data_IF_604730897373
#
_entry.id   IF_604730897373
#
_cell.length_a   1.000
_cell.length_b   1.000
_cell.length_c   1.000
_cell.angle_alpha   90.00
_cell.angle_beta   90.00
_cell.angle_gamma   90.00
#
_symmetry.space_group_name_H-M   'P 1'
#
loop_
_entity.id
_entity.type
_entity.pdbx_description
1 polymer ?
#
# COMPACT_ATOMS: atom_id res chain seq x y z
N UNK A 1 -2.43 -32.45 30.84
CA UNK A 1 -2.65 -30.77 30.14
C UNK A 1 -3.21 -30.64 28.99
N UNK A 2 -3.95 -29.47 28.56
CA UNK A 2 -3.98 -29.24 26.70
C UNK A 2 -3.21 -27.56 26.71
N UNK A 3 -2.81 -27.58 25.99
CA UNK A 3 -1.97 -26.18 25.54
C UNK A 3 -2.22 -25.95 24.55
N UNK A 4 -2.20 -24.62 24.03
CA UNK A 4 -2.29 -24.09 22.99
C UNK A 4 -1.11 -23.10 22.36
N UNK A 5 -0.73 -23.11 21.65
CA UNK A 5 0.76 -22.27 20.75
C UNK A 5 0.54 -22.09 19.42
N UNK A 6 0.92 -20.72 19.03
CA UNK A 6 1.53 -20.17 17.61
C UNK A 6 3.12 -20.47 17.25
N UNK A 7 3.38 -20.93 16.31
CA UNK A 7 4.26 -21.64 15.87
C UNK A 7 4.55 -20.50 14.40
N UNK A 8 5.89 -19.64 14.27
CA UNK A 8 6.49 -19.70 13.14
C UNK A 8 6.55 -21.01 11.98
N UNK A 9 5.82 -20.49 10.56
CA UNK A 9 5.77 -21.77 9.56
C UNK A 9 7.11 -22.16 9.58
N UNK A 10 8.12 -21.65 9.48
CA UNK A 10 10.05 -22.08 9.43
C UNK A 10 10.08 -22.81 11.18
N UNK A 11 9.63 -22.68 12.11
CA UNK A 11 9.78 -23.44 13.72
C UNK A 11 8.80 -24.68 13.53
N UNK A 12 7.30 -24.83 12.98
CA UNK A 12 6.86 -25.84 13.00
C UNK A 12 7.72 -26.98 11.30
N UNK A 13 8.24 -26.46 10.51
CA UNK A 13 8.90 -27.42 9.64
C UNK A 13 10.38 -28.29 10.34
N UNK A 14 10.98 -26.91 11.31
CA UNK A 14 11.85 -27.89 11.72
C UNK A 14 10.99 -28.68 13.10
N UNK A 15 10.54 -28.64 13.69
CA UNK A 15 9.56 -29.65 14.38
C UNK A 15 9.31 -30.80 14.26
N UNK A 16 8.68 -30.76 13.01
CA UNK A 16 8.08 -32.18 12.18
C UNK A 16 9.58 -32.67 11.85
N UNK A 17 10.37 -32.23 10.93
CA UNK A 17 11.72 -32.37 10.51
C UNK A 17 12.70 -33.67 12.22
N UNK A 18 12.68 -32.76 12.61
CA UNK A 18 13.63 -33.74 13.96
C UNK A 18 12.83 -33.73 15.21
N UNK A 19 11.55 -34.02 15.46
CA UNK A 19 10.65 -34.53 16.48
C UNK A 19 10.62 -33.27 17.65
N UNK A 20 11.37 -32.67 18.19
CA UNK A 20 11.71 -31.76 19.15
C UNK A 20 11.55 -30.18 19.01
N UNK A 21 10.62 -29.56 19.58
CA UNK A 21 10.70 -28.22 19.53
C UNK A 21 11.12 -27.48 20.73
N UNK A 22 11.79 -26.53 20.82
CA UNK A 22 11.98 -25.54 22.07
C UNK A 22 11.01 -24.30 21.74
N UNK A 23 9.28 -24.19 22.97
CA UNK A 23 8.96 -23.18 22.66
C UNK A 23 8.96 -22.22 24.26
N UNK A 24 8.76 -21.15 24.02
CA UNK A 24 8.97 -19.61 24.92
C UNK A 24 7.48 -18.85 25.02
N UNK A 25 6.79 -20.01 24.89
CA UNK A 25 5.09 -19.36 24.92
C UNK A 25 3.74 -20.77 24.20
N UNK A 26 2.66 -20.90 25.76
CA UNK A 26 1.94 -21.49 25.17
C UNK A 26 0.76 -21.33 26.52
N UNK A 27 -0.52 -21.13 26.19
CA UNK A 27 -1.62 -21.17 27.02
C UNK A 27 -2.22 -22.52 27.19
N UNK A 28 -2.92 -22.64 28.88
CA UNK A 28 -3.28 -23.73 28.98
C UNK A 28 -4.58 -23.63 28.77
N UNK A 29 -5.67 -24.57 28.14
CA UNK A 29 -7.17 -24.72 28.22
C UNK A 29 -7.17 -26.05 28.42
N UNK A 30 -8.88 -26.39 27.97
CA UNK A 30 -9.63 -27.57 28.53
C UNK A 30 -10.14 -28.27 27.24
N UNK A 31 -10.04 -28.93 27.11
CA UNK A 31 -10.71 -29.61 26.01
C UNK A 31 -10.54 -29.09 24.67
N UNK A 32 -11.35 -29.41 23.65
CA UNK A 32 -10.90 -29.35 22.82
C UNK A 32 -10.95 -27.77 21.70
N UNK A 33 -10.22 -27.04 21.13
CA UNK A 33 -10.23 -25.72 20.82
C UNK A 33 -11.29 -25.20 19.93
N UNK A 34 -12.36 -25.88 19.47
CA UNK A 34 -13.22 -26.06 19.06
C UNK A 34 -14.52 -25.46 19.94
N UNK A 35 -14.47 -25.91 21.26
CA UNK A 35 -15.60 -25.63 22.67
C UNK A 35 -15.05 -24.40 23.01
N UNK A 36 -13.93 -23.46 22.27
CA UNK A 36 -13.15 -22.64 22.59
C UNK A 36 -13.20 -21.30 21.67
N UNK A 37 -14.59 -21.70 20.77
CA UNK A 37 -14.65 -20.91 19.59
C UNK A 37 -14.71 -19.39 19.73
N UNK A 38 -15.90 -19.39 20.63
CA UNK A 38 -16.11 -17.69 21.11
C UNK A 38 -15.23 -17.09 22.57
N UNK A 39 -13.88 -18.08 22.52
CA UNK A 39 -13.39 -17.55 23.99
C UNK A 39 -12.32 -16.55 23.67
N UNK A 40 -12.74 -15.24 23.75
CA UNK A 40 -11.96 -14.06 23.11
C UNK A 40 -10.57 -13.59 24.05
N UNK A 41 -10.51 -14.08 25.36
CA UNK A 41 -9.66 -14.02 26.45
C UNK A 41 -8.66 -15.42 25.78
N UNK A 42 -8.92 -16.50 25.91
CA UNK A 42 -8.24 -17.29 25.11
C UNK A 42 -7.63 -17.00 24.26
N UNK A 43 -8.17 -16.48 23.10
CA UNK A 43 -7.44 -15.80 21.46
C UNK A 43 -6.82 -15.04 22.52
N UNK A 44 -7.04 -13.74 22.81
CA UNK A 44 -6.16 -12.57 22.98
C UNK A 44 -4.49 -13.07 23.45
N UNK A 45 -4.84 -13.50 24.76
CA UNK A 45 -3.35 -14.42 25.62
C UNK A 45 -2.62 -15.18 24.02
N UNK A 46 -3.41 -16.16 24.01
CA UNK A 46 -2.83 -16.86 22.73
C UNK A 46 -1.96 -16.15 21.56
N UNK A 47 -2.53 -15.17 20.99
CA UNK A 47 -2.01 -14.28 20.00
C UNK A 47 -0.63 -13.32 21.05
N UNK A 48 -0.54 -13.11 22.14
CA UNK A 48 0.39 -12.31 22.73
C UNK A 48 2.03 -12.48 22.52
N UNK A 49 2.33 -14.18 22.19
CA UNK A 49 3.13 -14.66 21.20
C UNK A 49 3.64 -14.50 20.30
N UNK A 50 3.10 -13.74 19.38
CA UNK A 50 2.89 -13.54 17.86
C UNK A 50 3.82 -12.25 17.84
N UNK A 51 4.69 -12.40 17.02
CA UNK A 51 5.71 -11.83 15.72
C UNK A 51 4.19 -10.42 14.91
N UNK A 52 4.85 -9.15 14.53
CA UNK A 52 4.04 -9.01 13.29
C UNK A 52 4.63 -9.52 12.06
N UNK A 53 3.40 -10.01 11.31
CA UNK A 53 3.29 -10.72 10.10
C UNK A 53 2.13 -10.54 8.63
N UNK A 54 2.68 -10.99 7.73
CA UNK A 54 2.53 -10.28 6.36
C UNK A 54 1.42 -10.99 5.81
N UNK A 55 1.05 -12.38 6.05
CA UNK A 55 0.51 -13.43 6.07
C UNK A 55 0.04 -14.22 6.85
N UNK A 56 -1.14 -15.08 6.89
CA UNK A 56 -1.36 -15.84 7.46
C UNK A 56 -1.17 -17.41 7.68
N UNK A 57 -0.02 -17.44 6.51
CA UNK A 57 0.32 -18.90 6.23
C UNK A 57 1.78 -18.54 6.95
N UNK A 58 2.36 -17.63 7.58
CA UNK A 58 3.53 -17.83 7.98
C UNK A 58 3.55 -18.30 9.79
N UNK A 59 2.42 -18.61 10.00
CA UNK A 59 2.03 -18.97 11.51
C UNK A 59 0.98 -20.09 11.29
N UNK A 60 1.29 -21.10 12.55
CA UNK A 60 0.56 -22.41 12.50
C UNK A 60 0.08 -22.15 13.98
N UNK A 61 -1.06 -22.54 14.48
CA UNK A 61 -1.56 -22.63 15.67
C UNK A 61 -1.69 -24.46 15.84
N UNK A 62 -1.05 -24.38 16.92
CA UNK A 62 -0.77 -26.17 17.65
C UNK A 62 -1.39 -26.14 18.96
N UNK A 63 -2.29 -27.63 18.57
CA UNK A 63 -2.80 -27.87 20.19
C UNK A 63 -1.93 -29.35 20.25
N UNK A 64 -1.86 -29.28 21.82
CA UNK A 64 -0.51 -30.44 21.90
C UNK A 64 -0.56 -30.56 23.38
N UNK A 65 -0.43 -32.07 24.32
CA UNK A 65 -0.74 -32.06 25.31
C UNK A 65 0.51 -32.60 26.02
N UNK A 66 0.74 -32.09 27.37
CA UNK A 66 1.72 -32.48 28.16
C UNK A 66 1.22 -33.45 29.38
N UNK A 67 1.86 -33.94 30.09
CA UNK A 67 1.58 -34.96 31.43
C UNK A 67 1.83 -34.02 33.08
N UNK A 68 2.38 -32.94 32.50
CA UNK A 68 2.52 -31.94 33.58
C UNK A 68 2.46 -30.95 33.40
N UNK A 69 1.85 -29.91 34.42
CA UNK A 69 1.69 -28.30 34.33
C UNK A 69 3.05 -27.47 33.59
N UNK A 70 3.01 -26.88 32.71
CA UNK A 70 4.37 -25.59 32.23
C UNK A 70 4.42 -24.61 33.53
N UNK A 71 5.03 -24.70 33.98
CA UNK A 71 5.61 -23.73 35.57
C UNK A 71 6.22 -22.63 34.85
N UNK A 72 7.28 -23.21 33.65
CA UNK A 72 8.57 -22.10 33.58
C UNK A 72 8.70 -22.22 31.40
N UNK A 73 9.31 -21.30 30.89
CA UNK A 73 9.45 -21.43 29.74
C UNK A 73 11.27 -21.32 30.07
N UNK A 74 11.94 -21.76 28.76
CA UNK A 74 11.01 -22.39 27.72
C UNK A 74 11.22 -23.67 28.20
N UNK A 75 10.18 -24.56 27.24
CA UNK A 75 9.54 -26.12 27.30
C UNK A 75 10.17 -26.37 26.21
N UNK A 76 10.51 -27.99 26.24
CA UNK A 76 10.56 -28.92 25.02
C UNK A 76 9.55 -29.69 25.02
N UNK A 77 8.84 -29.38 23.54
CA UNK A 77 7.54 -30.00 23.27
C UNK A 77 8.39 -31.40 21.91
N UNK A 78 7.78 -32.51 22.17
CA UNK A 78 7.74 -33.80 21.41
C UNK A 78 6.52 -33.66 19.92
N UNK A 79 6.45 -33.89 19.16
CA UNK A 79 5.97 -34.21 17.42
C UNK A 79 4.69 -34.82 17.96
N UNK A 80 5.22 -35.76 18.63
CA UNK A 80 3.58 -37.44 19.27
C UNK A 80 2.94 -36.55 20.13
N UNK A 81 3.39 -35.28 20.98
CA UNK A 81 2.33 -34.63 21.53
C UNK A 81 1.79 -33.44 21.20
N UNK A 82 1.72 -33.13 20.12
CA UNK A 82 0.61 -32.71 19.09
C UNK A 82 -0.44 -33.15 18.51
N UNK A 83 -1.94 -32.53 19.12
CA UNK A 83 -2.82 -32.79 18.75
C UNK A 83 -3.85 -32.45 17.26
N UNK A 84 -3.40 -32.16 17.22
CA UNK A 84 -4.48 -31.07 15.89
C UNK A 84 -3.15 -29.88 15.68
N UNK A 85 -3.61 -29.50 13.95
CA UNK A 85 -2.52 -28.49 13.73
C UNK A 85 -4.16 -27.77 12.97
N UNK A 86 -3.52 -26.67 12.88
CA UNK A 86 -4.23 -25.32 12.55
C UNK A 86 -3.58 -24.26 12.13
N UNK A 87 -4.63 -24.01 10.51
CA UNK A 87 -4.03 -22.50 9.99
C UNK A 87 -4.82 -21.78 10.58
N UNK A 88 -4.54 -19.94 10.66
CA UNK A 88 -5.36 -18.82 11.10
C UNK A 88 -6.66 -18.65 10.25
N UNK A 89 -6.43 -18.83 9.52
CA UNK A 89 -7.89 -18.63 8.04
C UNK A 89 -7.62 -19.97 6.77
N UNK A 90 -8.58 -19.70 6.68
CA UNK A 90 -8.90 -20.02 4.94
C UNK A 90 -7.58 -20.00 3.95
N UNK A 91 -7.45 -18.93 3.88
CA UNK A 91 -6.02 -18.66 2.84
C UNK A 91 -5.21 -19.20 3.57
N UNK A 92 -4.24 -19.12 5.19
CA UNK A 92 -3.59 -19.65 5.28
C UNK A 92 -3.52 -21.56 5.32
N UNK A 93 -4.53 -21.46 5.29
CA UNK A 93 -4.48 -23.32 5.01
C UNK A 93 -4.74 -23.44 3.84
N UNK A 94 -4.71 -22.61 2.78
CA UNK A 94 -4.52 -23.37 1.23
C UNK A 94 -3.52 -23.29 1.15
N UNK A 95 -2.23 -21.91 1.45
CA UNK A 95 -1.14 -22.18 0.95
C UNK A 95 -0.01 -22.90 1.85
N UNK A 96 -0.56 -23.30 3.07
CA UNK A 96 0.64 -24.12 3.58
C UNK A 96 -0.07 -25.63 3.53
N UNK A 97 -1.15 -25.58 2.99
CA UNK A 97 -1.51 -27.42 2.58
C UNK A 97 -0.19 -27.59 1.24
N UNK A 98 -0.65 -26.71 0.54
CA UNK A 98 0.89 -26.66 -0.63
C UNK A 98 2.37 -26.81 -0.36
N UNK A 99 2.65 -26.05 1.30
CA UNK A 99 4.17 -26.48 1.53
C UNK A 99 4.20 -27.39 2.11
N UNK A 100 3.50 -28.25 2.85
CA UNK A 100 3.41 -29.33 3.71
C UNK A 100 3.23 -30.27 3.79
N UNK A 101 4.18 -31.48 4.06
CA UNK A 101 3.69 -33.04 3.78
C UNK A 101 2.20 -33.22 3.68
N UNK A 102 1.53 -33.57 2.75
CA UNK A 102 -0.37 -33.92 2.60
C UNK A 102 -0.61 -34.48 3.91
N UNK A 103 0.14 -35.73 4.20
CA UNK A 103 -0.20 -36.18 5.52
C UNK A 103 -0.20 -35.19 6.59
N UNK A 104 -0.34 -34.24 6.42
CA UNK A 104 -0.52 -33.14 7.92
C UNK A 104 -1.84 -32.74 7.29
N UNK A 105 -2.86 -33.48 8.78
CA UNK A 105 -4.09 -32.15 8.71
C UNK A 105 -4.08 -30.84 8.63
N UNK A 106 -4.12 -30.01 8.52
CA UNK A 106 -4.43 -28.41 8.91
C UNK A 106 -5.75 -27.95 8.58
N UNK A 107 -6.04 -27.90 9.55
CA UNK A 107 -7.63 -27.14 9.89
C UNK A 107 -7.70 -25.63 9.60
N UNK A 108 -8.64 -25.59 9.67
CA UNK A 108 -8.91 -23.97 10.11
C UNK A 108 -9.28 -23.53 11.54
N UNK A 109 -8.56 -22.48 11.96
CA UNK A 109 -8.45 -22.25 13.56
C UNK A 109 -10.43 -21.98 13.84
N UNK A 110 -11.04 -22.44 14.63
CA UNK A 110 -12.30 -21.74 15.22
C UNK A 110 -12.20 -19.99 15.28
N UNK A 111 -10.66 -19.58 15.62
CA UNK A 111 -11.15 -18.11 16.12
C UNK A 111 -10.26 -17.08 14.02
N UNK A 112 -10.74 -17.86 13.11
CA UNK A 112 -10.83 -17.28 12.04
C UNK A 112 -10.96 -15.63 12.00
N UNK A 113 -12.34 -15.68 12.37
CA UNK A 113 -12.76 -14.15 12.61
C UNK A 113 -11.47 -13.00 13.31
N UNK A 114 -11.09 -13.66 14.81
CA UNK A 114 -10.86 -13.02 15.28
C UNK A 114 -9.26 -13.08 15.16
N UNK A 115 -8.29 -13.90 14.29
CA UNK A 115 -7.15 -13.42 13.38
C UNK A 115 -7.51 -12.51 12.31
N UNK A 116 -8.58 -12.42 11.67
CA UNK A 116 -8.46 -11.11 10.69
C UNK A 116 -8.80 -10.09 11.30
N UNK A 117 -8.97 -9.80 12.78
CA UNK A 117 -9.50 -8.60 13.14
C UNK A 117 -8.10 -8.47 13.73
N UNK A 118 -7.64 -9.07 14.03
CA UNK A 118 -6.12 -9.21 15.06
C UNK A 118 -4.89 -8.71 14.08
N UNK A 119 -4.79 -9.22 12.54
CA UNK A 119 -3.95 -8.67 11.71
C UNK A 119 -4.53 -7.33 11.33
N UNK A 120 -5.80 -6.92 10.74
CA UNK A 120 -6.18 -5.84 10.58
C UNK A 120 -5.45 -4.42 11.40
N UNK A 121 -5.90 -4.81 13.29
CA UNK A 121 -4.99 -4.09 14.12
C UNK A 121 -3.70 -4.23 14.11
N UNK A 122 -2.95 -5.06 13.44
CA UNK A 122 -1.53 -4.94 13.48
C UNK A 122 -1.24 -4.07 12.45
N UNK A 123 -1.85 -3.92 11.13
CA UNK A 123 -1.86 -3.07 9.78
C UNK A 123 -2.26 -1.84 10.31
N UNK A 124 -2.71 -1.58 11.23
CA UNK A 124 -3.02 -0.33 12.10
C UNK A 124 -2.16 0.44 12.34
N UNK A 125 -1.76 -0.25 13.14
CA UNK A 125 0.15 -0.30 14.31
C UNK A 125 1.44 0.34 13.43
N UNK A 126 1.84 -0.88 12.15
CA UNK A 126 2.26 -0.91 11.04
C UNK A 126 2.09 0.88 10.33
N UNK A 127 1.06 1.13 9.76
CA UNK A 127 0.24 2.31 9.15
C UNK A 127 1.33 3.80 10.10
N UNK A 128 0.49 3.20 11.79
CA UNK A 128 0.85 4.43 12.22
C UNK A 128 2.41 4.59 12.67
N UNK A 129 3.45 3.78 12.76
CA UNK A 129 4.50 3.21 12.59
C UNK A 129 5.23 4.27 11.81
N UNK A 130 4.54 3.79 10.25
CA UNK A 130 4.74 4.54 9.51
C UNK A 130 5.02 5.96 9.52
N UNK A 131 3.80 6.67 9.94
CA UNK A 131 3.65 7.65 10.14
C UNK A 131 4.90 8.19 11.26
N UNK A 132 5.23 7.65 12.17
CA UNK A 132 6.23 8.12 13.37
C UNK A 132 7.80 7.99 12.48
N UNK A 133 7.67 6.95 11.77
CA UNK A 133 9.04 6.98 10.90
C UNK A 133 9.67 8.59 10.04
N UNK A 134 8.26 8.79 9.49
CA UNK A 134 8.41 9.64 8.38
C UNK A 134 8.67 11.20 9.23
N UNK A 135 8.24 11.09 10.35
CA UNK A 135 8.85 12.12 11.11
C UNK A 135 9.94 12.48 11.52
N UNK A 136 10.54 11.04 12.07
CA UNK A 136 11.76 11.32 12.30
C UNK A 136 12.44 11.44 11.12
N UNK A 137 12.36 10.73 10.18
CA UNK A 137 13.42 11.24 9.28
C UNK A 137 12.91 12.62 8.63
N UNK A 138 12.08 13.19 8.66
CA UNK A 138 11.81 14.65 8.24
C UNK A 138 12.10 15.86 9.20
N UNK A 139 12.79 15.23 10.67
CA UNK A 139 13.34 15.75 12.13
C UNK A 139 12.00 16.95 12.41
N UNK A 140 10.91 16.27 12.62
CA UNK A 140 9.66 16.92 12.81
C UNK A 140 9.45 16.69 14.71
N UNK A 141 8.59 17.71 15.16
CA UNK A 141 8.51 17.90 16.56
C UNK A 141 7.07 17.19 16.90
N UNK A 142 7.18 16.40 17.83
CA UNK A 142 6.48 15.33 18.18
C UNK A 142 5.28 15.93 18.47
N UNK A 143 5.07 16.91 19.17
CA UNK A 143 3.67 18.06 19.80
C UNK A 143 2.90 18.09 18.23
N UNK A 144 3.43 17.99 17.39
CA UNK A 144 2.40 17.94 15.70
C UNK A 144 1.97 16.77 15.76
N UNK A 145 2.85 15.68 15.99
CA UNK A 145 2.24 14.44 15.65
C UNK A 145 0.97 14.33 16.52
N UNK A 146 0.96 14.23 17.86
CA UNK A 146 -0.18 14.03 18.49
C UNK A 146 -1.28 14.48 18.15
N UNK A 147 -1.31 15.74 17.78
CA UNK A 147 -2.06 16.80 16.59
C UNK A 147 -2.76 16.38 15.14
N UNK A 148 -2.22 15.79 14.89
CA UNK A 148 -2.10 14.49 13.60
C UNK A 148 -2.81 13.53 14.03
N UNK A 149 -2.65 12.71 14.91
CA UNK A 149 -3.78 11.64 15.63
C UNK A 149 -4.71 12.41 16.26
N UNK A 150 -5.02 13.20 16.61
CA UNK A 150 -5.79 14.24 17.08
C UNK A 150 -7.08 14.07 15.88
N UNK A 151 -6.77 14.53 15.09
CA UNK A 151 -7.34 14.71 12.98
C UNK A 151 -7.67 13.98 12.79
N UNK A 152 -6.78 12.56 12.63
CA UNK A 152 -6.63 11.18 12.25
C UNK A 152 -6.95 10.28 13.05
N UNK A 153 -7.76 10.06 13.88
CA UNK A 153 -7.87 8.74 15.04
C UNK A 153 -7.95 7.45 13.77
N UNK A 154 -7.71 6.95 15.36
CA UNK A 154 -7.30 5.69 15.04
C UNK A 154 -8.24 4.52 14.27
N UNK A 155 -9.39 4.94 14.76
CA UNK A 155 -10.36 4.39 13.88
C UNK A 155 -10.97 5.12 12.66
N UNK A 156 -10.14 6.29 12.16
CA UNK A 156 -10.69 6.37 10.59
C UNK A 156 -9.50 5.42 10.34
N UNK A 157 -8.36 5.66 10.99
CA UNK A 157 -6.92 4.88 10.02
C UNK A 157 -7.52 2.78 9.82
N UNK A 158 -7.90 2.03 11.26
CA UNK A 158 -8.79 1.02 11.02
C UNK A 158 -9.70 1.24 10.44
N UNK A 159 -11.06 1.82 10.25
CA UNK A 159 -11.98 1.65 8.91
C UNK A 159 -11.04 2.01 7.38
N UNK A 160 -10.71 2.37 7.18
CA UNK A 160 -9.57 2.70 5.95
C UNK A 160 -9.12 1.29 5.89
N UNK A 161 -8.11 0.84 6.88
CA UNK A 161 -7.43 -0.39 6.43
C UNK A 161 -8.38 -1.81 6.49
N UNK A 162 -9.47 -1.92 7.06
CA UNK A 162 -10.11 -2.25 7.31
C UNK A 162 -11.26 -2.72 6.19
N UNK A 163 -11.84 -1.49 5.31
CA UNK A 163 -12.24 -1.91 3.72
C UNK A 163 -11.34 -2.16 2.93
N UNK A 164 -10.13 -1.22 3.02
CA UNK A 164 -9.00 -2.33 2.00
C UNK A 164 -8.75 -3.61 2.22
N UNK A 165 -8.51 -3.95 3.36
CA UNK A 165 -8.02 -5.60 3.58
C UNK A 165 -9.39 -6.82 2.81
N UNK A 166 -10.82 -5.87 3.15
CA UNK A 166 -11.86 -6.82 2.56
C UNK A 166 -12.24 -6.13 1.36
N UNK A 167 -11.59 -5.44 0.70
CA UNK A 167 -11.76 -5.47 -0.57
C UNK A 167 -13.18 -4.43 -1.57
N UNK A 168 -13.89 -3.46 0.30
CA UNK A 168 -14.71 -3.14 0.05
C UNK A 168 -14.46 -1.12 -0.30
N UNK A 169 -15.60 -0.44 -1.23
CA UNK A 169 -15.13 0.50 -0.97
C UNK A 169 -16.19 1.27 0.14
N UNK A 170 -15.78 2.36 0.19
CA UNK A 170 -16.23 3.61 1.72
C UNK A 170 -17.12 3.65 1.40
N UNK A 171 -18.26 3.26 2.04
CA UNK A 171 -19.86 3.67 1.94
C UNK A 171 -20.58 3.99 3.12
N UNK A 172 -21.48 5.35 3.38
CA UNK A 172 -22.21 5.40 4.30
C UNK A 172 -21.42 6.93 5.16
N UNK A 173 -21.99 6.87 6.31
CA UNK A 173 -21.43 8.69 6.92
C UNK A 173 -19.59 8.29 7.98
N UNK A 174 -19.42 8.11 6.93
CA UNK A 174 -17.78 8.11 7.57
C UNK A 174 -16.80 9.53 7.32
N UNK A 175 -15.84 8.85 7.80
CA UNK A 175 -14.94 10.38 7.75
C UNK A 175 -14.14 10.98 6.46
N UNK A 176 -14.27 12.00 6.03
CA UNK A 176 -13.52 12.63 4.34
C UNK A 176 -12.24 11.84 4.49
N UNK A 177 -11.71 11.65 5.60
CA UNK A 177 -10.08 10.95 5.92
C UNK A 177 -10.20 9.59 5.42
N UNK A 178 -11.34 8.89 5.35
CA UNK A 178 -11.65 7.69 4.95
C UNK A 178 -11.79 7.23 3.25
N UNK A 179 -12.74 8.20 3.47
CA UNK A 179 -12.82 8.64 1.65
C UNK A 179 -11.29 8.82 0.67
N UNK A 180 -10.49 9.62 1.37
CA UNK A 180 -9.30 10.18 1.05
C UNK A 180 -8.05 9.28 0.78
N UNK A 181 -8.27 8.40 2.06
CA UNK A 181 -7.19 7.09 1.98
C UNK A 181 -7.60 5.93 1.33
N UNK A 182 -8.90 6.06 0.72
CA UNK A 182 -9.18 4.67 0.18
C UNK A 182 -9.30 5.04 -0.92
N UNK A 183 -9.13 6.91 -1.81
CA UNK A 183 -9.05 7.02 -2.96
C UNK A 183 -8.56 6.45 -3.90
N UNK A 184 -8.51 6.32 -5.08
CA UNK A 184 -8.55 5.80 -6.00
C UNK A 184 -8.94 6.43 -7.11
N UNK A 185 -7.62 6.96 -8.25
CA UNK A 185 -7.89 7.84 -9.09
C UNK A 185 -8.43 7.12 -10.98
N UNK A 186 -9.82 7.30 -10.78
CA UNK A 186 -10.27 6.76 -11.57
C UNK A 186 -10.75 7.15 -12.55
N UNK A 187 -10.57 8.82 -12.49
CA UNK A 187 -11.17 10.08 -14.06
C UNK A 187 -9.78 9.96 -14.73
N UNK A 188 -9.37 10.22 -15.84
CA UNK A 188 -8.05 10.55 -16.88
C UNK A 188 -7.46 12.03 -16.11
N UNK A 189 -7.64 12.48 -15.29
CA UNK A 189 -6.68 13.91 -14.66
C UNK A 189 -5.78 13.73 -15.22
N UNK A 190 -4.87 14.93 -15.30
CA UNK A 190 -4.10 15.30 -15.46
C UNK A 190 -2.56 14.93 -14.25
N UNK A 191 -1.88 14.42 -14.51
CA UNK A 191 -0.58 13.75 -13.29
C UNK A 191 0.22 14.89 -13.07
N UNK A 192 -0.38 16.01 -12.78
CA UNK A 192 0.10 17.09 -12.42
C UNK A 192 -0.60 17.96 -11.23
N UNK A 193 -0.36 19.11 -10.63
CA UNK A 193 -0.88 19.60 -9.18
C UNK A 193 -2.31 19.95 -9.99
N UNK A 194 -3.03 20.39 -10.55
CA UNK A 194 -4.45 20.66 -11.20
C UNK A 194 -4.97 19.45 -11.21
N UNK A 195 -4.37 18.30 -11.40
CA UNK A 195 -5.01 16.78 -11.29
C UNK A 195 -5.21 16.43 -9.88
N UNK A 196 -4.30 16.89 -9.12
CA UNK A 196 -4.17 16.35 -7.80
C UNK A 196 -5.59 17.23 -6.99
N UNK A 197 -5.59 17.96 -7.32
CA UNK A 197 -7.09 19.11 -7.07
C UNK A 197 -8.11 18.60 -7.41
N UNK A 198 -8.17 18.36 -8.87
CA UNK A 198 -10.00 17.50 -9.16
C UNK A 198 -9.88 16.14 -8.52
N UNK A 199 -8.89 15.45 -8.37
CA UNK A 199 -9.25 14.62 -7.35
C UNK A 199 -9.24 14.59 -5.67
N UNK A 200 -8.93 15.70 -5.22
CA UNK A 200 -9.31 16.31 -4.18
C UNK A 200 -11.33 16.57 -3.86
N UNK A 201 -11.61 17.38 -5.25
CA UNK A 201 -12.93 17.55 -5.50
C UNK A 201 -13.77 16.39 -5.38
N UNK A 202 -13.13 15.24 -6.28
CA UNK A 202 -13.60 14.10 -6.68
C UNK A 202 -14.14 13.29 -5.43
N UNK A 203 -12.56 13.35 -4.06
CA UNK A 203 -12.82 12.88 -3.17
C UNK A 203 -14.05 13.33 -2.22
N UNK A 204 -13.92 14.82 -1.85
CA UNK A 204 -15.40 15.98 -1.44
C UNK A 204 -16.64 14.73 -1.98
N UNK A 205 -16.78 15.04 -3.28
CA UNK A 205 -18.01 14.79 -3.88
C UNK A 205 -18.62 13.66 -3.70
N UNK A 206 -17.70 12.42 -3.63
CA UNK A 206 -17.76 11.20 -3.38
C UNK A 206 -18.57 10.64 -1.91
N UNK A 207 -17.47 11.68 -0.57
CA UNK A 207 -17.94 11.69 0.47
C UNK A 207 -19.30 12.37 0.97
N UNK A 208 -19.98 12.86 -0.13
CA UNK A 208 -21.01 13.62 0.36
C UNK A 208 -21.99 13.16 -0.14
N UNK A 209 -21.99 12.36 -1.28
CA UNK A 209 -22.56 11.13 -1.62
C UNK A 209 -22.86 9.66 -0.96
N UNK A 210 -21.97 9.68 0.28
CA UNK A 210 -21.76 8.46 0.94
C UNK A 210 -21.60 7.59 0.20
N UNK A 211 -20.57 7.53 -0.61
CA UNK A 211 -20.23 6.71 -1.45
C UNK A 211 -20.94 5.55 -2.73
N UNK A 212 -22.30 6.66 -2.49
CA UNK A 212 -23.05 6.26 -3.46
C UNK A 212 -22.89 6.62 -5.34
N UNK A 213 -22.75 7.40 -5.30
CA UNK A 213 -22.03 7.95 -6.50
C UNK A 213 -20.36 8.34 -7.09
N UNK A 214 -20.18 7.40 -7.94
CA UNK A 214 -18.55 7.58 -8.71
C UNK A 214 -18.64 8.23 -9.88
N UNK A 215 -17.74 9.28 -10.35
CA UNK A 215 -17.93 9.52 -11.47
C UNK A 215 -18.34 11.01 -11.45
N UNK A 216 -17.57 12.38 -11.12
CA UNK A 216 -17.96 13.29 -11.13
C UNK A 216 -17.49 14.20 -12.05
N UNK A 217 -18.77 14.97 -13.09
CA UNK A 217 -17.59 16.17 -13.91
C UNK A 217 -16.72 17.06 -13.15
N UNK A 218 -16.01 16.70 -12.61
CA UNK A 218 -15.11 17.45 -11.47
C UNK A 218 -14.67 18.97 -12.31
N UNK A 219 -13.84 18.87 -13.30
CA UNK A 219 -14.01 20.04 -14.21
C UNK A 219 -15.10 21.17 -14.80
N UNK A 220 -16.09 20.66 -14.29
CA UNK A 220 -17.37 21.46 -14.71
C UNK A 220 -18.44 21.80 -13.45
N UNK A 221 -17.31 21.82 -12.09
CA UNK A 221 -17.55 22.34 -10.73
C UNK A 221 -17.39 23.84 -10.92
N UNK A 222 -17.56 24.47 -9.96
CA UNK A 222 -17.47 25.76 -9.92
C UNK A 222 -15.69 25.89 -9.60
N UNK A 223 -15.42 25.00 -8.20
CA UNK A 223 -14.35 24.90 -8.04
C UNK A 223 -13.34 24.43 -9.22
N UNK A 224 -13.80 23.33 -10.15
CA UNK A 224 -13.08 23.02 -11.22
C UNK A 224 -12.71 24.07 -12.00
N UNK A 225 -13.74 24.85 -12.83
CA UNK A 225 -13.53 26.09 -13.58
C UNK A 225 -12.55 27.07 -13.23
N UNK A 226 -12.62 27.15 -11.77
CA UNK A 226 -11.93 28.19 -11.35
C UNK A 226 -10.16 27.67 -11.23
N UNK A 227 -9.94 26.67 -10.33
CA UNK A 227 -9.00 25.41 -10.79
C UNK A 227 -7.98 25.81 -12.15
N UNK A 228 -8.78 25.79 -13.07
CA UNK A 228 -7.87 25.39 -14.17
C UNK A 228 -8.25 26.60 -15.10
N UNK A 229 -8.92 27.60 -14.51
CA UNK A 229 -8.32 29.13 -14.83
C UNK A 229 -7.15 29.72 -14.41
N UNK A 230 -6.99 29.27 -13.36
CA UNK A 230 -5.57 29.61 -12.57
C UNK A 230 -4.60 28.92 -12.66
N UNK A 231 -4.77 27.59 -13.08
CA UNK A 231 -3.51 26.91 -13.92
C UNK A 231 -3.42 27.34 -14.63
N UNK A 232 -3.94 28.13 -16.04
CA UNK A 232 -3.64 28.27 -17.45
C UNK A 232 -3.01 29.74 -17.02
N UNK A 233 -2.61 30.67 -16.01
CA UNK A 233 -2.12 31.65 -15.39
C UNK A 233 -1.01 31.59 -14.80
N UNK A 234 -0.75 30.23 -13.88
CA UNK A 234 0.82 30.31 -13.58
C UNK A 234 1.64 29.51 -14.44
N UNK A 235 2.59 30.23 -14.42
CA UNK A 235 4.36 29.65 -15.09
C UNK A 235 4.41 28.28 -14.77
N UNK A 236 4.71 27.25 -15.68
CA UNK A 236 4.64 25.66 -15.43
C UNK A 236 6.46 25.25 -15.75
N UNK A 237 7.46 25.88 -15.10
CA UNK A 237 8.70 25.52 -15.26
C UNK A 237 8.58 24.08 -14.52
N UNK A 238 9.15 23.10 -15.20
CA UNK A 238 9.44 22.06 -14.42
C UNK A 238 10.26 22.06 -13.23
N UNK A 239 10.31 21.76 -11.51
CA UNK A 239 10.17 19.94 -11.52
C UNK A 239 8.39 20.70 -10.28
N UNK A 240 8.60 19.34 -10.29
CA UNK A 240 6.93 18.65 -9.24
C UNK A 240 6.63 19.39 -8.39
N UNK A 241 7.26 19.98 -7.60
CA UNK A 241 7.32 20.23 -6.16
C UNK A 241 7.28 21.85 -5.97
N UNK A 242 7.36 22.86 -7.13
CA UNK A 242 6.98 24.12 -6.53
C UNK A 242 5.69 24.88 -5.66
N UNK A 243 6.16 25.16 -4.66
CA UNK A 243 5.75 25.93 -3.07
C UNK A 243 4.12 26.70 -3.83
N UNK A 244 4.72 27.18 -5.22
CA UNK A 244 4.02 28.18 -5.49
C UNK A 244 2.54 27.53 -6.19
N UNK A 245 2.39 26.63 -6.81
CA UNK A 245 1.52 25.48 -7.70
C UNK A 245 0.49 25.67 -6.31
N UNK A 246 1.05 24.38 -5.76
CA UNK A 246 -0.21 24.12 -4.39
C UNK A 246 -0.54 25.30 -3.71
N UNK A 247 -0.08 26.34 -3.50
CA UNK A 247 -0.54 27.36 -2.51
C UNK A 247 -1.41 28.18 -3.50
N UNK A 248 -0.98 28.40 -4.63
CA UNK A 248 -1.95 29.20 -5.14
C UNK A 248 -3.11 28.87 -5.83
N UNK A 249 -3.32 27.30 -6.20
CA UNK A 249 -4.45 26.66 -6.22
C UNK A 249 -5.74 26.69 -5.24
N UNK A 250 -4.80 25.96 -3.68
CA UNK A 250 -5.79 26.04 -2.73
C UNK A 250 -6.40 27.44 -2.42
N UNK A 251 -5.40 28.53 -2.34
CA UNK A 251 -6.13 29.95 -2.18
C UNK A 251 -6.93 30.64 -3.18
N UNK A 252 -7.05 29.72 -4.18
CA UNK A 252 -8.19 30.40 -5.65
C UNK A 252 -9.27 29.16 -5.01
N UNK A 253 -9.70 28.52 -4.47
CA UNK A 253 -10.65 28.09 -3.69
C UNK A 253 -11.14 27.71 -2.53
N UNK A 254 -9.97 28.12 -1.76
CA UNK A 254 -10.50 28.37 -0.13
C UNK A 254 -11.59 28.80 0.07
N UNK A 255 -12.76 29.44 -0.68
CA UNK A 255 -13.67 30.38 -0.28
C UNK A 255 -15.01 29.56 -1.06
N UNK A 256 -14.73 28.62 -2.29
CA UNK A 256 -15.58 27.99 -2.57
C UNK A 256 -16.21 26.79 -1.22
N UNK A 257 -17.60 26.84 -1.53
CA UNK A 257 -18.36 25.77 -1.37
C UNK A 257 -17.82 24.08 -0.67
N UNK A 258 -16.90 23.66 -1.78
CA UNK A 258 -16.63 22.56 -1.48
C UNK A 258 -15.50 22.63 -0.32
N UNK A 259 -14.86 23.19 -0.61
CA UNK A 259 -13.55 23.70 0.39
C UNK A 259 -14.09 24.05 1.58
N UNK A 260 -15.12 24.93 2.20
CA UNK A 260 -15.79 25.18 3.55
C UNK A 260 -15.68 24.06 4.30
N UNK A 261 -17.30 23.41 3.58
CA UNK A 261 -17.61 22.31 4.13
C UNK A 261 -16.52 21.07 4.10
N UNK A 262 -15.38 20.63 3.69
CA UNK A 262 -14.28 20.04 3.94
C UNK A 262 -14.07 20.58 5.35
N UNK A 263 -13.86 21.58 5.76
CA UNK A 263 -12.72 22.12 6.71
C UNK A 263 -13.95 22.49 7.69
N UNK A 264 -15.20 22.46 7.56
CA UNK A 264 -16.18 22.77 8.33
C UNK A 264 -15.94 21.25 9.34
N UNK A 265 -16.35 20.56 8.29
CA UNK A 265 -16.33 18.71 8.90
C UNK A 265 -14.69 18.85 10.20
N UNK A 266 -13.72 18.92 8.86
CA UNK A 266 -12.25 18.19 9.12
C UNK A 266 -11.60 19.17 10.24
N UNK A 267 -12.18 20.50 10.77
CA UNK A 267 -11.39 21.76 11.38
C UNK A 267 -9.79 21.53 10.74
N UNK A 268 -9.30 21.94 10.01
CA UNK A 268 -8.88 22.17 9.03
C UNK A 268 -8.60 22.18 7.59
N UNK A 269 -7.90 22.71 6.65
CA UNK A 269 -7.86 22.73 5.33
C UNK A 269 -7.28 21.91 4.54
N UNK A 270 -8.80 20.92 4.19
CA UNK A 270 -8.77 19.61 3.41
C UNK A 270 -8.20 20.07 2.27
N UNK A 271 -8.84 21.11 1.64
CA UNK A 271 -8.78 21.50 0.17
C UNK A 271 -7.06 21.94 0.06
N UNK A 272 -5.98 21.56 1.04
CA UNK A 272 -4.61 22.32 0.92
C UNK A 272 -4.44 20.90 1.69
N UNK A 273 -4.59 19.96 2.26
CA UNK A 273 -4.39 18.85 2.62
C UNK A 273 -4.20 17.38 1.47
N UNK A 274 -5.33 17.48 1.11
CA UNK A 274 -5.68 15.92 0.64
C UNK A 274 -4.71 16.54 -0.96
N UNK A 275 -4.36 17.39 -1.63
CA UNK A 275 -3.91 17.67 -3.01
C UNK A 275 -2.32 17.27 -2.64
N UNK A 276 -1.69 17.90 -1.64
CA UNK A 276 -0.45 17.98 -1.48
C UNK A 276 -0.72 16.60 -1.00
N UNK A 277 -1.41 15.86 -0.35
CA UNK A 277 -1.05 14.04 0.00
C UNK A 277 -0.83 13.32 -1.32
N UNK A 278 -2.14 13.56 -2.02
CA UNK A 278 -1.67 12.55 -3.04
C UNK A 278 -0.75 13.09 -4.24
N UNK A 279 0.04 14.49 -3.96
CA UNK A 279 1.44 14.76 -4.50
C UNK A 279 2.36 13.73 -4.19
N UNK A 280 2.26 13.77 -2.70
CA UNK A 280 3.62 13.03 -1.75
C UNK A 280 3.02 11.59 -2.01
N UNK A 281 2.36 11.30 -2.23
CA UNK A 281 1.78 10.27 -2.81
C UNK A 281 2.44 9.38 -4.01
N UNK A 282 2.12 10.04 -4.77
CA UNK A 282 2.82 10.02 -6.51
C UNK A 282 4.12 9.99 -5.99
N UNK A 283 4.61 11.16 -5.63
CA UNK A 283 6.06 11.53 -5.38
C UNK A 283 7.24 9.87 -4.99
N UNK A 284 6.41 9.26 -3.77
CA UNK A 284 6.81 8.25 -3.04
C UNK A 284 6.29 7.54 -3.62
N UNK A 285 5.64 6.91 -4.75
CA UNK A 285 5.39 5.29 -5.27
C UNK A 285 6.48 4.92 -6.68
N UNK A 286 7.20 6.34 -6.97
CA UNK A 286 8.72 5.68 -7.25
C UNK A 286 9.69 5.39 -6.88
N UNK A 287 10.12 4.37 -6.65
CA UNK A 287 11.73 3.87 -5.91
C UNK A 287 12.98 4.69 -6.58
N UNK A 288 12.57 5.54 -7.47
CA UNK A 288 13.74 6.40 -8.06
C UNK A 288 13.36 8.01 -7.38
N UNK A 289 13.09 8.05 -6.47
CA UNK A 289 12.87 9.79 -6.09
C UNK A 289 12.96 9.61 -4.58
N UNK A 290 14.04 8.91 -3.92
CA UNK A 290 14.54 9.38 -2.82
C UNK A 290 15.45 10.87 -2.76
N UNK A 291 14.10 11.92 -2.73
CA UNK A 291 14.57 13.22 -2.82
C UNK A 291 15.45 13.45 -1.46
N UNK A 292 15.89 14.67 -1.75
CA UNK A 292 16.92 15.24 -0.21
C UNK A 292 15.69 15.41 0.81
N UNK A 293 15.76 14.53 2.10
CA UNK A 293 14.79 13.92 3.13
C UNK A 293 14.65 15.08 3.69
N UNK A 294 15.91 15.60 3.93
CA UNK A 294 16.13 17.24 4.89
C UNK A 294 15.42 18.42 3.96
N UNK A 295 15.84 18.32 2.49
CA UNK A 295 15.37 19.41 1.64
C UNK A 295 13.68 19.39 1.54
N UNK A 296 13.14 17.76 1.56
CA UNK A 296 11.87 17.54 1.32
C UNK A 296 10.82 17.65 2.57
N UNK A 297 11.56 17.62 3.98
CA UNK A 297 10.81 18.08 5.62
C UNK A 297 10.96 19.86 5.51
N UNK A 298 12.44 20.54 4.62
CA UNK A 298 11.98 21.47 5.10
C UNK A 298 10.32 21.75 4.16
N UNK A 299 10.66 21.71 3.18
CA UNK A 299 9.42 22.30 2.28
C UNK A 299 8.09 21.96 2.93
N UNK A 300 8.05 20.75 3.19
CA UNK A 300 6.87 20.34 4.06
C UNK A 300 6.27 21.21 5.03
N UNK A 301 7.29 21.16 5.68
CA UNK A 301 7.23 22.01 7.01
C UNK A 301 6.96 23.94 6.88
N UNK A 302 7.15 24.27 5.35
CA UNK A 302 6.73 25.70 5.17
C UNK A 302 5.10 25.65 4.72
N UNK A 303 4.63 24.59 4.91
CA UNK A 303 3.06 24.64 5.19
C UNK A 303 2.31 24.48 6.51
N UNK A 304 2.89 25.04 7.65
CA UNK A 304 2.74 24.35 8.62
C UNK A 304 1.63 23.09 9.14
N UNK A 305 0.96 23.21 9.77
CA UNK A 305 0.29 22.06 10.17
C UNK A 305 -0.65 20.82 9.21
N UNK A 306 -0.57 21.65 8.09
CA UNK A 306 -1.71 21.14 6.89
C UNK A 306 -0.60 19.97 6.59
N UNK A 307 0.73 20.65 5.85
CA UNK A 307 1.79 19.95 5.41
C UNK A 307 2.23 18.83 6.19
N UNK A 308 2.01 19.27 7.91
CA UNK A 308 2.22 18.02 8.76
C UNK A 308 0.99 16.75 8.76
N UNK A 309 -0.07 17.40 8.47
CA UNK A 309 -0.92 16.09 8.35
C UNK A 309 -1.21 15.62 6.95
N UNK A 310 -0.83 16.07 6.19
CA UNK A 310 -0.65 15.33 4.56
C UNK A 310 0.54 14.49 4.69
N UNK A 311 1.71 14.68 5.51
CA UNK A 311 2.57 13.66 5.82
C UNK A 311 2.18 12.51 6.88
N UNK A 312 1.76 12.96 7.58
CA UNK A 312 0.83 11.86 8.57
C UNK A 312 0.22 11.01 7.52
N UNK A 313 -0.60 11.54 7.04
CA UNK A 313 -1.71 10.37 5.79
C UNK A 313 -0.14 9.71 4.83
N UNK A 314 0.54 10.83 4.57
CA UNK A 314 1.80 9.55 3.66
C UNK A 314 2.15 8.16 4.37
N UNK A 315 2.58 8.66 5.92
CA UNK A 315 2.81 7.68 6.73
C UNK A 315 2.08 6.28 6.76
N UNK A 316 0.78 7.07 7.17
CA UNK A 316 -0.11 5.80 7.62
C UNK A 316 -0.05 5.12 5.87
N UNK A 317 -0.23 5.87 5.11
CA UNK A 317 -0.21 5.03 3.96
C UNK A 317 0.78 4.12 3.22
N UNK A 318 2.25 5.03 3.39
CA UNK A 318 3.44 3.48 3.13
C UNK A 318 3.59 2.60 4.14
N UNK A 319 3.00 2.83 5.43
CA UNK A 319 3.64 2.26 6.90
C UNK A 319 4.82 1.87 7.20
N UNK A 320 5.28 1.07 7.60
CA UNK A 320 6.74 0.76 8.61
C UNK A 320 7.71 0.41 6.97
N UNK A 321 7.03 -1.04 6.49
CA UNK A 321 7.80 -1.55 5.51
C UNK A 321 8.44 -0.70 4.12
N UNK A 322 7.74 0.14 4.05
CA UNK A 322 7.96 1.34 2.77
C UNK A 322 9.23 2.15 3.68
N UNK A 323 9.23 2.44 5.09
CA UNK A 323 9.66 3.75 5.45
C UNK A 323 10.77 3.36 6.78
N UNK A 324 10.77 1.90 7.05
CA UNK A 324 11.80 1.39 8.25
C UNK A 324 13.52 1.89 7.46
N UNK A 325 13.87 1.50 5.89
CA UNK A 325 14.87 1.29 5.15
C UNK A 325 15.58 2.97 5.48
N UNK A 326 14.31 3.96 5.28
CA UNK A 326 15.13 5.22 5.21
C UNK A 326 15.40 5.73 6.73
N UNK A 327 14.35 5.14 7.53
CA UNK A 327 14.69 5.17 8.90
C UNK A 327 16.13 4.92 9.04
N UNK A 328 16.09 3.61 8.94
CA UNK A 328 17.55 3.23 9.39
C UNK A 328 18.68 3.43 8.74
N UNK A 329 18.93 4.17 7.68
CA UNK A 329 19.79 4.61 7.34
C UNK A 329 19.62 6.17 7.61
N UNK A 330 18.75 7.13 7.92
CA UNK A 330 18.83 8.04 8.67
C UNK A 330 19.07 8.28 9.83
N UNK A 331 19.25 6.97 11.48
CA UNK A 331 19.57 6.79 12.41
C UNK A 331 20.71 6.44 12.43
N UNK A 332 21.58 5.67 11.08
CA UNK A 332 22.76 4.96 11.50
C UNK A 332 22.65 3.85 12.25
N UNK A 333 22.09 2.82 12.14
CA UNK A 333 21.98 1.27 12.70
C UNK A 333 23.35 0.90 13.20
N UNK A 334 23.93 0.93 14.61
CA UNK A 334 25.65 0.53 15.07
C UNK A 334 26.16 -1.08 14.36
N UNK A 335 25.49 -1.30 13.59
CA UNK A 335 25.39 -3.05 13.01
C UNK A 335 25.66 -2.89 11.55
N UNK A 336 25.13 -0.89 11.09
CA UNK A 336 25.37 -1.17 9.58
C UNK A 336 27.09 -0.77 9.28
N UNK A 337 27.53 -1.23 8.33
CA UNK A 337 28.85 -1.46 7.96
C UNK A 337 28.98 0.61 7.44
N UNK A 338 29.88 1.06 8.36
CA UNK A 338 30.46 2.56 8.44
C UNK A 338 30.39 3.12 6.60
N UNK A 339 31.10 2.58 5.83
CA UNK A 339 30.81 2.83 4.35
C UNK A 339 30.89 1.76 3.27
N UNK A 340 29.41 1.75 3.75
CA UNK A 340 28.14 1.74 2.44
C UNK A 340 28.12 3.13 1.90
N UNK A 341 28.79 3.00 0.71
CA UNK A 341 28.20 3.86 -0.59
C UNK A 341 26.62 3.98 -0.53
N UNK A 342 26.13 4.81 -0.46
CA UNK A 342 24.52 4.92 -0.81
C UNK A 342 24.40 4.38 -1.55
N UNK A 343 23.74 2.62 -1.13
CA UNK A 343 23.23 1.83 -1.88
C UNK A 343 22.72 1.99 -3.52
N UNK A 344 23.09 1.59 -4.52
CA UNK A 344 22.14 1.27 -5.81
C UNK A 344 21.53 0.13 -5.52
N UNK A 345 20.68 -0.16 -4.22
CA UNK A 345 19.51 -0.79 -3.46
C UNK A 345 18.47 -0.95 -4.74
N UNK A 346 19.16 -2.61 -5.28
CA UNK A 346 18.48 -3.77 -5.71
C UNK A 346 17.36 -3.47 -4.90
N UNK A 347 15.78 -3.41 -5.28
CA UNK A 347 14.38 -3.62 -4.84
C UNK A 347 14.38 -4.68 -3.64
N UNK A 348 13.74 -4.08 -2.85
CA UNK A 348 13.42 -5.05 -1.36
C UNK A 348 13.65 -6.50 -1.98
N UNK A 349 14.74 -7.26 -0.95
CA UNK A 349 14.64 -8.51 -0.69
C UNK A 349 13.38 -9.26 -0.57
N UNK A 350 11.87 -8.97 -0.30
CA UNK A 350 11.26 -9.16 -0.62
C UNK A 350 10.35 -8.52 -2.09
N UNK A 351 10.89 -9.31 -3.35
CA UNK A 351 10.57 -8.37 -4.43
C UNK A 351 8.78 -9.22 -4.45
N UNK A 352 8.51 -8.55 -3.54
CA UNK A 352 6.86 -9.09 -3.24
C UNK A 352 6.12 -7.20 -3.61
N UNK A 353 5.35 -6.65 -4.43
CA UNK A 353 5.62 -5.63 -4.54
C UNK A 353 4.08 -5.20 -4.13
N UNK A 354 3.62 -4.50 -3.35
CA UNK A 354 2.10 -4.22 -2.47
C UNK A 354 1.46 -4.67 -3.43
N UNK A 355 1.15 -4.60 -4.08
CA UNK A 355 0.13 -5.60 -5.50
C UNK A 355 -0.14 -6.61 -4.65
N UNK A 356 0.59 -7.65 -4.69
CA UNK A 356 1.26 -8.96 -4.34
C UNK A 356 0.78 -9.30 -2.61
N UNK A 357 0.58 -8.32 -1.49
CA UNK A 357 0.62 -9.01 -0.57
C UNK A 357 -0.97 -9.16 -0.19
N UNK A 358 -1.57 -8.24 -0.70
CA UNK A 358 -3.31 -8.56 -1.02
C UNK A 358 -3.64 -9.36 -2.00
N UNK A 359 -3.16 -9.90 -2.89
CA UNK A 359 -3.50 -10.57 -4.35
C UNK A 359 -2.92 -11.58 -4.07
N UNK A 360 -2.76 -12.53 -3.69
CA UNK A 360 -2.44 -13.95 -3.50
C UNK A 360 -3.07 -14.64 -2.24
N UNK A 361 -4.53 -14.50 -2.49
CA UNK A 361 -4.71 -16.34 -2.25
C UNK A 361 -6.31 -15.70 -1.81
N UNK A 362 -7.49 -14.92 -2.62
CA UNK A 362 -8.89 -15.48 -2.58
C UNK A 362 -9.29 -14.88 -3.87
N UNK A 363 -10.34 -16.11 -4.48
CA UNK A 363 -11.07 -17.55 -3.93
C UNK A 363 -10.70 -18.32 -5.26
N UNK A 364 -11.12 -19.44 -4.84
CA UNK A 364 -11.69 -20.64 -5.85
C UNK A 364 -12.99 -20.45 -6.08
N UNK A 365 -13.46 -19.68 -6.74
CA UNK A 365 -14.77 -19.53 -6.99
C UNK A 365 -14.82 -19.22 -9.14
N UNK A 366 -15.20 -19.63 -9.80
CA UNK A 366 -15.13 -19.68 -11.06
C UNK A 366 -15.74 -18.31 -12.00
N UNK A 367 -14.96 -18.47 -12.78
CA UNK A 367 -15.38 -17.32 -14.03
C UNK A 367 -16.15 -16.27 -13.86
N UNK A 368 -15.59 -14.64 -14.01
CA UNK A 368 -16.31 -13.80 -14.66
C UNK A 368 -15.96 -12.20 -13.90
N UNK A 369 -14.91 -12.15 -13.60
CA UNK A 369 -14.58 -10.78 -12.63
C UNK A 369 -12.75 -10.49 -12.48
N UNK A 370 -12.04 -10.58 -14.34
CA UNK A 370 -10.93 -10.26 -13.88
C UNK A 370 -10.52 -8.89 -13.85
N UNK A 371 -11.38 -7.98 -14.71
CA UNK A 371 -11.12 -6.64 -14.50
C UNK A 371 -11.07 -5.67 -13.77
N UNK A 372 -11.28 -5.82 -12.17
CA UNK A 372 -11.33 -5.01 -11.17
C UNK A 372 -10.23 -5.32 -10.03
N UNK A 373 -9.24 -6.61 -10.47
CA UNK A 373 -8.50 -7.23 -9.21
C UNK A 373 -6.60 -7.36 -9.37
N UNK A 374 -6.68 -5.56 -10.48
CA UNK A 374 -5.08 -5.90 -10.86
C UNK A 374 -4.96 -4.44 -10.77
N UNK A 375 -5.56 -3.20 -9.27
CA UNK A 375 -5.38 -1.76 -9.58
C UNK A 375 -4.70 -1.04 -8.73
N UNK A 376 -4.19 -1.98 -7.69
CA UNK A 376 -3.45 -0.99 -7.09
C UNK A 376 -1.85 -0.17 -7.48
N UNK A 377 -1.31 -0.90 -8.20
CA UNK A 377 0.23 -0.08 -8.91
C UNK A 377 0.47 -0.55 -9.95
N UNK A 378 -0.48 -1.18 -11.46
CA UNK A 378 -0.29 -0.64 -12.53
C UNK A 378 -0.37 0.49 -13.20
N UNK A 379 0.04 1.77 -12.49
CA UNK A 379 0.32 2.53 -13.40
C UNK A 379 1.59 3.90 -12.77
N UNK A 380 2.64 3.37 -12.65
CA UNK A 380 3.55 4.73 -12.73
C UNK A 380 4.75 3.90 -14.05
N UNK A 381 4.68 2.38 -14.48
CA UNK A 381 5.46 1.99 -15.86
C UNK A 381 4.43 1.91 -16.36
N UNK A 382 4.28 2.49 -17.57
CA UNK A 382 3.94 1.67 -18.96
C UNK A 382 1.87 1.55 -19.13
N UNK A 383 1.50 2.17 -19.38
CA UNK A 383 0.40 1.95 -20.38
C UNK A 383 1.34 1.81 -21.91
N UNK A 384 1.60 0.38 -22.02
CA UNK A 384 1.80 0.32 -23.81
C UNK A 384 0.70 0.45 -24.00
N UNK A 385 0.05 1.19 -24.90
CA UNK A 385 -1.15 1.63 -26.02
C UNK A 385 -1.70 0.24 -26.19
N UNK A 386 -2.27 -0.39 -25.79
CA UNK A 386 -3.43 -1.19 -26.31
C UNK A 386 -4.55 -0.43 -27.39
N UNK A 387 -4.34 -0.39 -28.23
CA UNK A 387 -4.70 -0.02 -29.57
C UNK A 387 -6.43 -0.49 -29.44
N UNK A 388 -7.32 0.75 -29.02
CA UNK A 388 -8.88 0.63 -29.44
C UNK A 388 -9.07 -0.23 -31.15
N UNK A 389 -9.45 -1.01 -31.17
CA UNK A 389 -10.00 -1.43 -33.17
C UNK A 389 -10.84 -0.39 -33.02
N UNK A 390 -10.94 0.43 -33.92
CA UNK A 390 -12.06 0.66 -35.00
C UNK A 390 -11.88 -0.12 -36.04
N UNK A 391 -13.33 -0.51 -35.95
CA UNK A 391 -13.63 -1.63 -37.16
C UNK A 391 -14.16 -0.17 -37.75
N UNK A 392 -13.17 0.23 -38.76
CA UNK A 392 -13.44 0.75 -40.46
C UNK A 392 -12.21 1.86 -40.63
N UNK A 393 -11.66 1.32 -41.96
CA UNK A 393 -11.08 1.70 -43.38
C UNK A 393 -9.71 2.75 -42.61
N UNK A 394 -8.78 2.16 -43.03
CA UNK A 394 -7.19 1.84 -44.11
C UNK A 394 -6.46 3.29 -43.86
N UNK A 395 -5.47 2.64 -44.74
CA UNK A 395 -4.00 3.53 -44.78
C UNK A 395 -2.93 3.54 -43.91
N UNK A 396 -2.42 3.03 -43.62
CA UNK A 396 -0.69 3.25 -43.21
C UNK A 396 -0.07 3.69 -42.06
N UNK A 397 1.47 2.64 -41.90
CA UNK A 397 2.30 2.95 -40.99
C UNK A 397 2.33 1.66 -39.87
N UNK A 398 3.44 0.94 -39.92
CA UNK A 398 4.07 0.30 -39.48
C UNK A 398 5.36 0.82 -38.29
N UNK A 399 5.63 0.52 -37.16
CA UNK A 399 6.78 0.93 -36.15
C UNK A 399 8.20 0.83 -37.14
N UNK A 400 9.08 1.24 -37.07
CA UNK A 400 10.49 1.87 -37.23
C UNK A 400 11.19 0.71 -37.13
N UNK A 401 12.06 -0.14 -38.37
CA UNK A 401 12.91 -1.27 -38.47
C UNK A 401 13.54 -0.47 -38.63
N UNK A 402 14.99 -1.18 -37.56
CA UNK A 402 16.26 -0.26 -37.26
C UNK A 402 16.95 -0.48 -38.79
N UNK A 403 17.30 0.70 -40.00
CA UNK A 403 18.30 0.55 -40.85
C UNK A 403 19.04 -0.20 -40.64
N UNK A 404 19.85 -1.01 -41.33
CA UNK A 404 21.02 -1.70 -40.80
C UNK A 404 21.67 -2.35 -42.67
N UNK A 405 22.70 -2.12 -42.59
CA UNK A 405 22.93 -2.78 -43.75
C UNK A 405 22.95 -4.38 -44.02
N UNK A 406 22.33 -5.16 -43.15
CA UNK A 406 21.48 -6.22 -43.40
C UNK A 406 20.01 -6.39 -44.17
N UNK A 407 19.44 -5.80 -43.71
CA UNK A 407 18.02 -4.95 -44.19
C UNK A 407 18.30 -4.10 -45.86
N UNK A 408 18.58 -3.74 -46.33
CA UNK A 408 18.89 -3.36 -47.44
C UNK A 408 18.34 -3.51 -48.60
N UNK A 409 18.66 -4.91 -48.88
CA UNK A 409 17.69 -5.47 -49.95
C UNK A 409 16.22 -5.31 -49.79
N UNK A 410 15.70 -5.19 -48.58
CA UNK A 410 14.52 -5.21 -48.47
C UNK A 410 13.84 -4.30 -48.41
N UNK A 411 14.63 -3.19 -47.76
CA UNK A 411 14.04 -1.85 -48.29
C UNK A 411 14.33 -0.95 -49.26
N UNK A 412 15.18 -1.95 -50.44
CA UNK A 412 15.19 -1.38 -52.07
C UNK A 412 13.94 -2.00 -52.71
N UNK A 413 13.42 -3.28 -52.40
CA UNK A 413 12.54 -3.79 -53.11
C UNK A 413 10.94 -3.78 -52.71
N UNK A 414 10.98 -2.40 -51.29
CA UNK A 414 9.75 -1.81 -51.10
C UNK A 414 9.79 -0.62 -51.86
N UNK A 415 10.70 -0.10 -52.44
CA UNK A 415 10.46 1.22 -53.41
C UNK A 415 11.51 2.40 -52.36
N UNK A 416 12.23 1.94 -51.75
CA UNK A 416 12.36 3.31 -50.80
C UNK A 416 14.24 3.63 -50.57
N UNK A 417 14.67 4.70 -50.34
CA UNK A 417 16.25 5.27 -51.16
C UNK A 417 16.54 4.78 -49.77
N UNK A 418 17.59 3.70 -49.44
CA UNK A 418 17.98 2.96 -48.46
C UNK A 418 19.09 4.44 -47.48
N UNK A 419 19.74 5.12 -48.32
CA UNK A 419 20.58 6.33 -47.81
C UNK A 419 19.86 7.60 -47.23
N UNK A 420 18.32 7.61 -47.61
CA UNK A 420 17.50 8.65 -47.29
C UNK A 420 17.22 8.65 -46.08
N UNK A 421 16.25 7.53 -45.81
CA UNK A 421 15.45 6.59 -44.69
C UNK A 421 16.90 6.57 -43.63
N UNK A 422 18.03 6.46 -43.84
CA UNK A 422 19.15 6.07 -42.94
C UNK A 422 19.43 7.57 -42.13
N UNK A 423 19.05 8.41 -43.29
CA UNK A 423 19.69 10.19 -42.83
C UNK A 423 18.69 10.14 -41.69
N UNK A 424 17.34 10.02 -42.36
CA UNK A 424 16.51 10.83 -41.29
C UNK A 424 16.27 10.37 -40.17
N UNK A 425 16.42 8.70 -39.81
CA UNK A 425 16.62 8.17 -38.27
C UNK A 425 18.57 8.72 -37.64
N UNK A 426 19.00 8.80 -38.49
CA UNK A 426 20.22 9.41 -37.83
C UNK A 426 19.84 10.75 -37.33
N UNK A 427 19.22 11.69 -37.76
CA UNK A 427 18.87 13.33 -37.45
C UNK A 427 17.65 13.13 -36.38
N UNK A 428 16.59 12.20 -36.47
CA UNK A 428 15.82 11.37 -35.04
C UNK A 428 16.33 11.51 -33.88
N UNK A 429 17.50 10.36 -33.73
CA UNK A 429 18.12 9.70 -32.88
C UNK A 429 19.03 10.98 -32.45
N UNK A 430 19.48 12.18 -33.29
CA UNK A 430 20.36 13.47 -32.23
C UNK A 430 19.20 13.95 -31.84
N UNK A 431 18.25 14.31 -31.77
CA UNK A 431 17.41 14.73 -31.25
C UNK A 431 16.81 14.80 -29.82
N UNK A 432 17.19 13.12 -29.63
CA UNK A 432 16.84 12.49 -27.92
C UNK A 432 18.11 12.90 -27.13
#
# INVERSE_FOLDING_TARGET
MEYVTILRKGSFTDFFKYGRLKIFYAVPMSGTLKAHADDRELFDRTVEGMNPYDYTSEYILIVFRTDNAIEQFPIEICIESVETVYALDETGRNALSLSFDHRIDIRVSPWETYFIEHHIDQLVEQSKQGARNLWRIFGFNDKDLRRCEEIIGTDIVREAISSLYRGKKPVGDLSPWVYLLRYERHDPYPKDMLGYFYDMIGVVMTWKSQGRADNFGVSETAAGRILKSNWEKISHPYPRVKNDQLSTLASSIKDEKIAAIAKDTTGVDFHLIAPFFLCLKDIYASDEDRMDQEKMGKQISSYGLEGKVATYLLGVTLGYDRTYDLLYDKIKLPFFKENSIPRERSGSATSIKPEQRVQRQSLGLEEGKEEAEAYWFRNIQSRKIMKMTPDTADTGWEPVQKFTKKNKTDIIERGLNFEEERRKQQEWNKGR
#
